data_IF_322789117727
#
_entry.id   IF_322789117727
#
_cell.length_a   1.000
_cell.length_b   1.000
_cell.length_c   1.000
_cell.angle_alpha   90.00
_cell.angle_beta   90.00
_cell.angle_gamma   90.00
#
_symmetry.space_group_name_H-M   'P 1'
#
loop_
_entity.id
_entity.type
_entity.pdbx_description
1 polymer ?
#
# COMPACT_ATOMS: atom_id res chain seq x y z
N UNK A 1 34.87 2.50 -33.01
CA UNK A 1 33.38 1.53 -32.78
C UNK A 1 33.07 0.35 -31.55
N UNK A 2 33.85 -0.57 -31.90
CA UNK A 2 34.08 -1.41 -30.32
C UNK A 2 33.83 -0.96 -29.24
N UNK A 3 35.08 0.12 -28.86
CA UNK A 3 35.24 0.78 -26.97
C UNK A 3 33.60 1.23 -26.54
N UNK A 4 32.87 1.86 -27.79
CA UNK A 4 31.84 2.78 -27.05
C UNK A 4 30.35 1.52 -27.05
N UNK A 5 30.58 0.41 -27.66
CA UNK A 5 29.63 -0.35 -27.49
C UNK A 5 29.87 -1.05 -25.89
N UNK A 6 30.78 -1.52 -25.45
CA UNK A 6 31.54 -2.10 -24.15
C UNK A 6 31.02 -1.02 -23.04
N UNK A 7 31.59 0.34 -23.49
CA UNK A 7 31.10 0.96 -22.35
C UNK A 7 29.17 1.07 -21.86
N UNK A 8 28.86 1.17 -23.18
CA UNK A 8 27.33 0.74 -22.71
C UNK A 8 26.43 -0.58 -22.70
N UNK A 9 27.06 -1.67 -22.83
CA UNK A 9 27.16 -2.73 -21.95
C UNK A 9 27.65 -2.68 -20.68
N UNK A 10 28.94 -2.27 -20.11
CA UNK A 10 29.14 -1.76 -18.53
C UNK A 10 28.08 -1.23 -17.96
N UNK A 11 27.19 -0.13 -19.18
CA UNK A 11 26.65 0.53 -18.12
C UNK A 11 24.72 -0.27 -17.62
N UNK A 12 24.85 -1.03 -18.84
CA UNK A 12 23.16 -1.68 -18.59
C UNK A 12 23.79 -2.41 -17.50
N UNK A 13 25.03 -3.42 -17.82
CA UNK A 13 24.96 -4.47 -16.42
C UNK A 13 24.81 -3.71 -15.43
N UNK A 14 25.73 -3.02 -15.21
CA UNK A 14 25.28 -2.27 -13.70
C UNK A 14 24.32 -2.03 -13.59
N UNK A 15 22.98 -1.55 -14.05
CA UNK A 15 21.84 -0.80 -14.14
C UNK A 15 20.84 -1.85 -13.58
N UNK A 16 21.09 -2.64 -14.63
CA UNK A 16 20.80 -4.26 -14.07
C UNK A 16 20.99 -4.98 -12.86
N UNK A 17 22.07 -4.65 -12.44
CA UNK A 17 23.00 -5.58 -10.96
C UNK A 17 21.92 -4.23 -9.62
N UNK A 18 21.98 -3.16 -10.86
CA UNK A 18 21.13 -2.13 -9.33
C UNK A 18 19.77 -2.54 -9.50
N UNK A 19 18.91 -2.88 -10.24
CA UNK A 19 17.85 -3.03 -9.90
C UNK A 19 17.70 -4.99 -9.77
N UNK A 20 18.12 -5.67 -10.10
CA UNK A 20 18.06 -6.98 -9.01
C UNK A 20 18.53 -6.70 -7.75
N UNK A 21 19.78 -6.01 -7.03
CA UNK A 21 19.99 -5.61 -5.86
C UNK A 21 18.55 -5.01 -5.53
N UNK A 22 17.90 -4.56 -6.04
CA UNK A 22 16.49 -3.40 -4.92
C UNK A 22 15.75 -4.37 -4.99
N UNK A 23 15.26 -5.01 -6.04
CA UNK A 23 14.19 -6.39 -6.16
C UNK A 23 14.46 -7.17 -4.88
N UNK A 24 15.99 -7.61 -4.72
CA UNK A 24 16.16 -8.79 -3.70
C UNK A 24 16.20 -8.36 -2.57
N UNK A 25 16.00 -6.82 -2.02
CA UNK A 25 16.24 -6.17 -0.83
C UNK A 25 14.58 -6.00 -0.31
N UNK A 26 14.10 -6.44 -0.89
CA UNK A 26 12.52 -6.30 -0.69
C UNK A 26 12.35 -7.82 0.45
N UNK A 27 11.71 -7.50 1.70
CA UNK A 27 11.75 -8.49 2.93
C UNK A 27 10.41 -9.03 2.75
N UNK A 28 10.55 -10.37 2.87
CA UNK A 28 8.86 -10.84 3.35
C UNK A 28 8.67 -10.94 4.55
N UNK A 29 7.68 -9.28 4.78
CA UNK A 29 7.30 -9.29 5.70
C UNK A 29 6.08 -10.26 6.05
N UNK A 30 4.99 -10.34 4.72
CA UNK A 30 3.72 -11.35 4.57
C UNK A 30 4.00 -12.45 3.65
N UNK A 31 3.33 -13.13 4.11
CA UNK A 31 2.67 -13.92 2.78
C UNK A 31 1.17 -14.33 2.72
N UNK A 32 0.58 -14.15 2.20
CA UNK A 32 -1.23 -14.28 2.31
C UNK A 32 -1.86 -15.17 1.37
N UNK A 33 -0.70 -16.07 0.43
CA UNK A 33 -1.15 -16.76 -0.44
C UNK A 33 -2.01 -16.08 -1.62
N UNK A 34 -1.37 -14.57 -1.77
CA UNK A 34 -2.07 -14.22 -3.13
C UNK A 34 -0.72 -13.52 -3.58
N UNK A 35 -0.68 -13.96 -4.66
CA UNK A 35 1.24 -13.28 -4.96
C UNK A 35 1.13 -11.99 -5.26
N UNK A 36 -0.27 -11.02 -6.11
CA UNK A 36 -0.19 -10.01 -6.26
C UNK A 36 -0.34 -8.89 -4.84
N UNK A 37 -0.99 -9.37 -3.97
CA UNK A 37 -1.39 -8.59 -2.78
C UNK A 37 0.67 -8.49 -1.98
N UNK A 38 0.90 -9.94 -1.72
CA UNK A 38 2.41 -10.15 -1.42
C UNK A 38 3.62 -9.42 -1.96
N UNK A 39 3.47 -9.28 -3.40
CA UNK A 39 4.37 -8.24 -3.96
C UNK A 39 4.28 -6.93 -3.22
N UNK A 40 3.01 -6.47 -3.71
CA UNK A 40 2.59 -5.04 -3.51
C UNK A 40 2.95 -4.85 -1.64
N UNK A 41 2.35 -5.37 -1.31
CA UNK A 41 2.07 -4.71 0.40
C UNK A 41 4.01 -4.80 0.70
N UNK A 42 4.81 -6.24 0.75
CA UNK A 42 6.22 -6.61 0.96
C UNK A 42 7.36 -5.30 0.76
N UNK A 43 6.53 -4.89 -0.82
CA UNK A 43 7.25 -3.36 -1.65
C UNK A 43 7.05 -2.73 -0.22
N UNK A 44 5.89 -2.33 -0.45
CA UNK A 44 5.85 -0.70 0.37
C UNK A 44 6.09 -1.01 1.91
N UNK A 45 5.78 -2.17 2.55
CA UNK A 45 6.33 -2.11 3.89
C UNK A 45 8.24 -1.83 4.19
N UNK A 46 8.57 -2.73 3.41
CA UNK A 46 10.07 -2.59 3.33
C UNK A 46 10.56 -1.14 3.43
N UNK A 47 9.79 -0.41 2.51
CA UNK A 47 9.88 1.00 2.12
C UNK A 47 9.72 1.76 3.41
N UNK A 48 8.25 1.32 4.18
CA UNK A 48 8.54 2.20 5.94
C UNK A 48 9.21 1.66 6.50
N UNK A 49 9.60 0.37 6.58
CA UNK A 49 10.50 -0.08 7.81
C UNK A 49 12.09 0.60 7.72
N UNK A 50 12.64 0.75 6.08
CA UNK A 50 13.89 1.92 5.66
C UNK A 50 13.42 3.02 6.35
N UNK A 51 12.54 3.68 6.95
CA UNK A 51 12.21 4.99 7.07
C UNK A 51 12.24 5.16 8.46
N UNK A 52 12.11 4.09 9.32
CA UNK A 52 12.03 3.72 10.45
C UNK A 52 10.55 3.64 10.98
N UNK A 53 9.58 3.46 10.49
CA UNK A 53 8.41 2.84 10.74
C UNK A 53 8.14 1.37 11.55
N UNK A 54 7.37 1.24 12.62
CA UNK A 54 7.27 0.51 13.36
C UNK A 54 5.96 -0.10 12.51
N UNK A 55 6.27 -1.61 11.76
CA UNK A 55 4.91 -2.49 11.26
C UNK A 55 4.68 -3.12 12.07
N UNK A 56 3.51 -3.66 12.19
CA UNK A 56 2.57 -4.71 12.43
C UNK A 56 1.29 -4.99 10.93
N UNK A 57 2.00 -6.19 10.82
CA UNK A 57 1.40 -6.61 9.67
C UNK A 57 0.26 -8.34 9.69
N UNK A 58 -0.86 -8.35 9.61
CA UNK A 58 -1.61 -9.67 9.68
C UNK A 58 -2.35 -9.59 8.44
N UNK A 59 -1.73 -10.37 7.41
CA UNK A 59 -3.02 -10.71 5.70
C UNK A 59 -2.94 -12.18 5.84
N UNK A 60 -4.22 -12.31 4.99
CA UNK A 60 -4.47 -13.56 4.44
C UNK A 60 -5.75 -13.57 3.34
N UNK A 61 -5.77 -13.85 2.27
CA UNK A 61 -6.19 -13.32 1.25
C UNK A 61 -6.35 -14.60 0.08
N UNK A 62 -7.45 -15.26 -0.18
CA UNK A 62 -7.84 -15.69 -1.09
C UNK A 62 -6.82 -16.27 -2.31
N UNK A 63 -6.38 -16.87 -3.41
CA UNK A 63 -5.73 -17.01 -4.38
C UNK A 63 -6.38 -15.97 -5.79
N UNK A 64 -7.70 -16.24 -5.57
CA UNK A 64 -8.61 -15.65 -6.80
C UNK A 64 -9.29 -14.37 -5.76
N UNK A 65 -9.41 -13.53 -6.36
CA UNK A 65 -10.10 -12.44 -5.63
C UNK A 65 -11.08 -11.97 -6.16
N UNK A 66 -11.24 -11.94 -7.70
CA UNK A 66 -12.34 -11.46 -8.61
C UNK A 66 -11.93 -9.60 -8.96
N UNK A 67 -11.01 -9.41 -8.31
CA UNK A 67 -10.11 -8.18 -8.84
C UNK A 67 -9.00 -8.04 -9.26
N UNK A 68 -9.23 -7.26 -10.49
CA UNK A 68 -8.44 -6.66 -11.74
C UNK A 68 -6.83 -6.27 -10.24
N UNK A 69 -5.90 -6.98 -11.40
CA UNK A 69 -4.12 -7.02 -10.37
C UNK A 69 -4.16 -5.42 -10.25
N UNK A 70 -4.74 -4.47 -11.90
CA UNK A 70 -4.79 -3.18 -11.53
C UNK A 70 -4.88 -2.40 -10.98
N UNK A 71 -6.43 -2.58 -10.22
CA UNK A 71 -7.21 -2.23 -9.46
C UNK A 71 -6.53 -2.23 -7.53
N UNK A 72 -5.96 -3.90 -7.69
CA UNK A 72 -5.51 -4.08 -6.18
C UNK A 72 -4.57 -3.42 -5.95
N UNK A 73 -3.45 -3.33 -7.41
CA UNK A 73 -2.53 -2.06 -7.33
C UNK A 73 -2.29 -0.65 -6.83
N UNK A 74 -3.67 -0.14 -8.00
CA UNK A 74 -4.17 0.85 -7.03
C UNK A 74 -4.83 1.22 -5.40
N UNK A 75 -5.21 0.41 -5.27
CA UNK A 75 -6.27 0.15 -3.38
C UNK A 75 -4.86 0.02 -2.67
N UNK A 76 -4.45 -1.16 -2.54
CA UNK A 76 -2.98 -1.40 -1.85
C UNK A 76 -2.00 -0.22 -1.80
N UNK A 77 -1.34 0.04 -3.11
CA UNK A 77 -0.57 0.89 -3.64
C UNK A 77 -0.69 2.39 -2.85
N UNK A 78 -1.49 2.59 -3.07
CA UNK A 78 -2.54 3.88 -2.53
C UNK A 78 -2.65 4.21 -1.30
N UNK A 79 -3.27 3.06 -0.49
CA UNK A 79 -3.29 2.80 0.51
C UNK A 79 -2.35 2.85 1.67
N UNK A 80 -1.17 2.37 1.26
CA UNK A 80 0.10 2.18 1.79
C UNK A 80 0.65 3.19 1.91
N UNK A 81 1.07 4.00 0.81
CA UNK A 81 1.85 5.19 0.02
C UNK A 81 1.01 6.25 0.70
N UNK A 82 -0.28 6.28 1.27
CA UNK A 82 -0.97 7.42 2.01
C UNK A 82 -0.44 7.44 3.74
N UNK A 83 -0.78 5.72 3.98
CA UNK A 83 -0.07 5.96 5.56
C UNK A 83 1.54 6.14 5.68
N UNK A 84 2.50 6.06 4.79
CA UNK A 84 3.81 6.45 4.87
C UNK A 84 4.10 7.36 4.51
N UNK A 85 3.56 8.41 4.14
CA UNK A 85 3.64 9.76 3.52
C UNK A 85 2.96 10.65 5.21
N UNK A 86 2.08 9.77 5.84
CA UNK A 86 1.50 10.53 6.77
C UNK A 86 2.34 10.42 7.68
N UNK A 87 2.84 9.34 8.30
CA UNK A 87 3.71 8.69 9.44
C UNK A 87 4.91 9.23 9.50
N UNK A 88 5.67 9.90 7.73
CA UNK A 88 6.71 10.49 7.76
C UNK A 88 6.79 11.76 8.32
N UNK A 89 5.52 12.55 8.10
CA UNK A 89 5.33 13.60 8.49
C UNK A 89 5.56 13.96 10.35
N UNK A 90 5.30 13.06 10.76
CA UNK A 90 4.73 13.26 12.38
C UNK A 90 6.54 13.34 12.74
N UNK A 91 7.05 14.58 14.06
CA UNK A 91 7.33 14.92 14.68
C UNK A 91 7.88 13.82 15.69
N UNK A 92 6.97 12.89 16.24
CA UNK A 92 7.68 11.85 16.99
C UNK A 92 8.31 11.04 16.95
N UNK A 93 8.82 10.35 18.07
CA UNK A 93 9.89 9.63 18.31
C UNK A 93 10.05 8.13 16.88
N UNK A 94 10.60 7.58 16.59
CA UNK A 94 11.04 6.64 15.56
C UNK A 94 9.80 5.60 16.50
N UNK A 95 9.89 5.36 17.42
CA UNK A 95 8.87 4.01 18.50
C UNK A 95 7.52 4.45 18.48
N UNK A 96 7.33 5.46 17.93
CA UNK A 96 5.97 6.07 18.58
C UNK A 96 4.79 5.98 17.30
N UNK A 97 6.03 6.05 15.78
CA UNK A 97 5.66 6.23 14.54
C UNK A 97 5.11 4.50 14.01
N UNK A 98 4.43 4.45 13.51
CA UNK A 98 3.81 3.09 12.90
C UNK A 98 2.64 2.59 12.01
N UNK A 99 2.56 1.83 10.96
CA UNK A 99 1.56 1.51 10.34
C UNK A 99 1.59 0.13 10.85
N UNK A 100 -0.04 -0.33 10.94
CA UNK A 100 -0.80 -1.52 10.96
C UNK A 100 -1.63 -2.03 10.16
N UNK A 101 -1.11 -3.03 9.10
CA UNK A 101 -2.16 -3.30 8.30
C UNK A 101 -2.87 -4.86 8.70
N UNK A 102 -3.54 -5.41 8.55
CA UNK A 102 -4.73 -6.03 8.38
C UNK A 102 -5.75 -6.30 6.96
N UNK A 103 -5.55 -7.76 6.47
CA UNK A 103 -6.30 -8.05 5.22
C UNK A 103 -6.54 -9.19 5.98
N UNK A 104 -7.99 -9.63 5.64
CA UNK A 104 -8.58 -11.10 5.90
C UNK A 104 -10.19 -11.00 4.93
N UNK A 105 -10.62 -12.65 4.75
CA UNK A 105 -11.60 -12.79 4.08
C UNK A 105 -12.35 -12.67 5.16
N UNK A 106 -13.80 -11.81 4.99
CA UNK A 106 -14.95 -11.79 6.43
C UNK A 106 -16.08 -12.05 5.56
N UNK A 107 -16.88 -12.92 5.68
CA UNK A 107 -17.74 -13.81 4.85
C UNK A 107 -17.41 -13.67 3.41
N UNK A 108 -18.28 -12.81 2.77
CA UNK A 108 -17.82 -12.53 0.77
C UNK A 108 -17.20 -11.84 0.73
N UNK A 109 -16.53 -11.69 1.80
CA UNK A 109 -15.69 -9.67 1.34
C UNK A 109 -14.34 -9.59 1.63
N UNK A 110 -13.36 -9.52 0.89
CA UNK A 110 -12.06 -8.90 1.59
C UNK A 110 -11.96 -7.57 2.43
N UNK A 111 -11.84 -7.98 3.64
CA UNK A 111 -11.45 -6.93 4.35
C UNK A 111 -10.19 -6.47 4.41
N UNK A 112 -9.95 -5.01 4.30
CA UNK A 112 -8.38 -4.65 4.45
C UNK A 112 -8.67 -3.20 5.20
N UNK A 113 -7.45 -3.22 6.15
CA UNK A 113 -7.70 -2.34 7.39
C UNK A 113 -6.15 -1.80 7.00
N UNK A 114 -5.92 -0.20 6.85
CA UNK A 114 -4.93 0.04 7.07
C UNK A 114 -4.58 1.42 8.26
N UNK A 115 -4.15 1.17 9.11
CA UNK A 115 -4.06 2.20 10.30
C UNK A 115 -2.74 2.64 10.44
N UNK A 116 -2.58 4.15 10.48
CA UNK A 116 -1.05 4.51 10.85
C UNK A 116 -1.23 5.63 12.43
N UNK A 117 0.02 6.12 12.74
CA UNK A 117 0.18 7.47 13.37
C UNK A 117 -0.22 8.75 12.20
N UNK A 118 -0.94 9.50 13.10
CA UNK A 118 -1.34 10.96 12.53
C UNK A 118 -1.56 11.97 13.54
N UNK A 119 -1.07 12.30 14.01
CA UNK A 119 -1.17 13.28 15.89
C UNK A 119 -2.36 14.45 15.16
N UNK A 120 -1.86 14.96 14.15
CA UNK A 120 -2.69 16.10 13.28
C UNK A 120 -4.10 15.83 13.26
N UNK A 121 -5.24 16.30 13.46
CA UNK A 121 -6.25 15.75 13.22
C UNK A 121 -6.67 16.32 11.09
N UNK A 122 -6.99 15.31 10.52
CA UNK A 122 -6.65 15.53 9.05
C UNK A 122 -7.75 16.90 9.10
N UNK A 123 -7.75 17.30 7.89
CA UNK A 123 -8.51 18.28 7.30
C UNK A 123 -9.78 17.48 6.68
N UNK A 124 -11.38 17.89 6.82
CA UNK A 124 -12.30 16.87 6.23
C UNK A 124 -12.00 16.30 4.66
N UNK A 125 -11.20 17.26 3.89
CA UNK A 125 -11.18 16.76 2.73
C UNK A 125 -10.45 15.09 2.64
N UNK A 126 -9.39 15.13 3.78
CA UNK A 126 -9.07 13.21 3.56
C UNK A 126 -10.22 12.44 3.82
N UNK A 127 -11.50 12.82 4.41
CA UNK A 127 -12.82 12.05 3.88
C UNK A 127 -13.80 12.37 3.25
N UNK A 128 -13.88 12.90 2.14
CA UNK A 128 -14.87 13.21 0.84
C UNK A 128 -14.06 12.94 -0.51
N UNK A 129 -14.80 12.38 -0.78
CA UNK A 129 -14.31 12.28 -2.68
C UNK A 129 -14.53 14.10 -3.29
N UNK A 130 -14.97 15.28 -2.93
CA UNK A 130 -15.13 16.13 -3.15
C UNK A 130 -13.81 17.11 -3.24
N UNK A 131 -12.78 17.06 -2.69
CA UNK A 131 -11.82 17.88 -3.18
C UNK A 131 -11.21 17.33 -3.94
N UNK A 132 -11.16 17.54 -5.28
CA UNK A 132 -10.00 17.27 -6.10
C UNK A 132 -8.82 18.45 -5.89
N UNK A 133 -7.48 18.49 -4.91
CA UNK A 133 -6.30 19.16 -4.76
C UNK A 133 -5.27 17.97 -5.29
N UNK A 134 -4.60 18.13 -5.20
CA UNK A 134 -3.13 17.31 -6.24
C UNK A 134 -3.25 16.53 -4.66
N UNK A 135 -3.16 16.49 -3.33
CA UNK A 135 -2.94 15.66 -2.57
C UNK A 135 -3.95 14.76 -2.53
N UNK A 136 -5.00 14.78 -2.36
CA UNK A 136 -6.21 14.45 -2.93
C UNK A 136 -6.13 12.87 -4.11
N UNK A 137 -5.66 12.77 -4.88
CA UNK A 137 -5.62 11.52 -5.90
C UNK A 137 -5.74 10.94 -6.04
N UNK A 138 -4.42 10.32 -4.72
CA UNK A 138 -4.52 8.85 -3.95
C UNK A 138 -5.98 8.20 -3.60
N UNK A 139 -6.25 9.52 -3.28
CA UNK A 139 -7.64 8.51 -2.12
C UNK A 139 -8.67 8.71 -3.24
N UNK A 140 -9.05 9.81 -4.12
CA UNK A 140 -9.80 9.33 -5.24
C UNK A 140 -9.54 8.63 -6.05
N UNK A 141 -8.63 7.93 -6.11
CA UNK A 141 -8.60 6.92 -7.22
C UNK A 141 -8.42 5.35 -6.12
N UNK A 142 -8.50 5.56 -4.57
CA UNK A 142 -8.77 4.12 -4.22
C UNK A 142 -10.23 3.94 -4.14
N UNK A 143 -11.23 5.35 -4.29
CA UNK A 143 -12.58 5.18 -3.93
C UNK A 143 -13.10 4.73 -5.15
N UNK A 144 -12.57 5.06 -6.40
CA UNK A 144 -13.14 4.75 -8.02
C UNK A 144 -12.45 3.49 -8.12
N UNK A 145 -10.79 3.05 -7.75
CA UNK A 145 -11.27 1.40 -7.69
C UNK A 145 -12.32 0.57 -6.94
N UNK A 146 -12.74 1.16 -5.51
CA UNK A 146 -13.21 0.75 -4.91
C UNK A 146 -14.79 0.42 -5.29
N UNK A 147 -15.30 1.26 -5.94
CA UNK A 147 -16.70 1.77 -5.92
C UNK A 147 -16.75 0.77 -7.67
N UNK A 148 -16.04 0.56 -8.29
CA UNK A 148 -16.52 -0.36 -10.01
C UNK A 148 -16.61 -1.90 -9.53
N UNK A 149 -15.79 -2.20 -7.74
CA UNK A 149 -16.48 -3.46 -7.31
C UNK A 149 -17.50 -3.36 -6.59
N UNK A 150 -18.41 -2.64 -6.13
CA UNK A 150 -19.53 -2.40 -5.04
C UNK A 150 -18.99 -2.37 -3.87
N UNK A 151 -17.23 -2.22 -3.63
CA UNK A 151 -16.73 -2.39 -2.20
C UNK A 151 -17.36 -0.62 -1.57
N UNK A 152 -16.97 -0.66 -0.48
CA UNK A 152 -17.08 0.44 0.47
C UNK A 152 -15.83 0.93 1.36
N UNK A 153 -15.44 1.59 1.30
CA UNK A 153 -14.36 2.77 2.32
C UNK A 153 -14.92 3.57 2.98
N UNK A 154 -14.19 3.06 4.27
CA UNK A 154 -14.76 4.01 5.27
C UNK A 154 -13.40 4.76 5.98
N UNK A 155 -13.30 5.94 6.30
CA UNK A 155 -12.05 6.60 6.91
C UNK A 155 -12.39 7.25 8.61
N UNK A 156 -11.43 6.81 9.56
CA UNK A 156 -11.62 7.27 10.58
C UNK A 156 -10.26 8.19 11.37
N UNK A 157 -10.48 9.06 11.86
CA UNK A 157 -9.01 9.47 12.55
C UNK A 157 -9.66 9.62 14.49
N UNK A 158 -8.95 9.19 15.00
CA UNK A 158 -9.31 8.91 16.53
C UNK A 158 -8.02 9.07 17.22
N UNK A 159 -7.59 10.15 17.99
CA UNK A 159 -6.48 9.79 19.16
C UNK A 159 -5.02 9.80 18.87
N UNK A 160 -4.99 10.55 17.37
CA UNK A 160 -3.41 10.42 16.89
C UNK A 160 -3.85 9.74 16.11
N UNK A 161 -4.49 8.77 15.57
CA UNK A 161 -4.38 7.57 15.16
C UNK A 161 -5.25 7.93 13.57
N UNK A 162 -5.02 7.46 12.59
CA UNK A 162 -5.80 7.34 10.87
C UNK A 162 -5.67 6.17 10.78
N UNK A 163 -7.10 5.43 10.28
CA UNK A 163 -7.76 4.23 10.00
C UNK A 163 -8.60 4.23 8.68
N UNK A 164 -7.93 3.16 7.72
CA UNK A 164 -8.82 3.44 6.70
C UNK A 164 -9.31 1.85 6.25
N UNK A 165 -10.67 1.35 5.86
CA UNK A 165 -10.78 0.24 5.62
C UNK A 165 -11.65 0.28 4.61
N UNK A 166 -11.75 -0.44 4.10
CA UNK A 166 -11.91 -1.24 2.35
C UNK A 166 -12.36 -2.87 2.64
N UNK A 167 -13.61 -2.75 1.99
CA UNK A 167 -14.40 -4.08 1.64
C UNK A 167 -14.58 -4.18 0.13
N UNK A 168 -14.15 -5.22 0.14
CA UNK A 168 -14.28 -6.11 -1.74
C UNK A 168 -14.84 -7.20 -1.68
N UNK A 169 -15.97 -7.37 -2.25
CA UNK A 169 -17.13 -8.36 -2.30
C UNK A 169 -15.76 -9.70 -3.53
N UNK A 170 -15.56 -10.43 -2.70
CA UNK A 170 -14.94 -11.95 -3.29
C UNK A 170 -16.23 -12.42 -4.42
N UNK A 171 -15.59 -12.53 -5.37
CA UNK A 171 -17.11 -13.63 -6.47
C UNK A 171 -17.21 -15.28 -5.71
N UNK A 172 -18.35 -15.13 -5.70
CA UNK A 172 -18.61 -16.33 -5.06
C UNK A 172 -17.72 -17.75 -6.13
N UNK A 173 -17.77 -18.73 -5.60
CA UNK A 173 -17.09 -19.69 -6.74
C UNK A 173 -18.45 -20.34 -7.19
N UNK A 174 -18.87 -20.26 -8.22
CA UNK A 174 -20.35 -21.12 -8.53
C UNK A 174 -19.85 -22.35 -8.69
#
# INVERSE_FOLDING_TARGET
QTLMNDHRLDELDAYIKQLTNELNQVDTIIQTGNTMIDAIVNTKLTAAKHKGISLYATAIAPNELGVEHVDLAIILGNLLTNAIEATEKESSSSDERFIRLYIAPMKNTLYINVTNTMTENPKPSLFSLKSINRRGYGLYRIDQAVERYQGMVNRKWEDGVFATEVTLPLKNRS
#
